data_IF_795937483702
#
_entry.id   IF_795937483702
#
_cell.length_a   1.000
_cell.length_b   1.000
_cell.length_c   1.000
_cell.angle_alpha   90.00
_cell.angle_beta   90.00
_cell.angle_gamma   90.00
#
_symmetry.space_group_name_H-M   'P 1'
#
loop_
_entity.id
_entity.type
_entity.pdbx_description
1 polymer ?
#
# COMPACT_ATOMS: atom_id res chain seq x y z
N UNK A 1 1.36 -1.93 -12.34
CA UNK A 1 2.20 -0.47 -12.39
C UNK A 1 0.82 0.33 -12.75
N UNK A 2 0.53 1.21 -11.78
CA UNK A 2 -0.46 2.34 -12.09
C UNK A 2 0.73 3.29 -12.99
N UNK A 3 0.73 4.35 -13.52
CA UNK A 3 1.57 5.55 -14.13
C UNK A 3 0.54 6.43 -14.59
N UNK A 4 0.82 7.53 -12.87
CA UNK A 4 0.45 8.62 -13.41
C UNK A 4 1.27 10.01 -14.44
N UNK A 5 0.77 10.58 -15.14
CA UNK A 5 1.76 11.46 -15.98
C UNK A 5 1.84 12.52 -15.73
N UNK A 6 2.45 13.68 -15.61
CA UNK A 6 2.74 14.80 -15.78
C UNK A 6 3.40 16.09 -16.52
N UNK A 7 2.94 16.40 -17.23
CA UNK A 7 3.27 17.65 -17.87
C UNK A 7 3.47 19.19 -17.44
N UNK A 8 4.51 19.86 -17.17
CA UNK A 8 5.47 21.02 -16.78
C UNK A 8 5.26 21.77 -17.87
N UNK A 9 4.72 23.16 -17.67
CA UNK A 9 4.79 23.96 -18.99
C UNK A 9 4.44 23.62 -20.10
N UNK A 10 5.17 24.17 -21.17
CA UNK A 10 4.55 24.03 -22.50
C UNK A 10 5.31 22.97 -23.40
N UNK A 11 6.36 22.37 -22.78
CA UNK A 11 7.43 21.83 -23.59
C UNK A 11 7.13 19.77 -23.72
N UNK A 12 5.98 19.87 -24.07
CA UNK A 12 5.44 18.10 -24.20
C UNK A 12 3.94 18.62 -24.59
N UNK A 13 3.83 16.86 -24.89
CA UNK A 13 2.23 16.29 -25.95
C UNK A 13 1.24 15.78 -24.87
N UNK A 14 0.61 16.82 -24.77
CA UNK A 14 -0.51 16.38 -23.65
C UNK A 14 -1.87 15.33 -23.99
N UNK A 15 -1.25 14.90 -25.26
CA UNK A 15 -2.56 13.64 -25.85
C UNK A 15 -1.78 12.47 -25.28
N UNK A 16 -0.54 12.27 -25.56
CA UNK A 16 0.30 11.04 -25.63
C UNK A 16 0.46 10.81 -24.20
N UNK A 17 0.70 11.94 -23.02
CA UNK A 17 0.79 11.31 -21.70
C UNK A 17 -0.08 11.33 -21.30
N UNK A 18 -1.58 11.58 -21.34
CA UNK A 18 -2.38 11.49 -21.06
C UNK A 18 -2.71 9.98 -21.51
N UNK A 19 -2.62 9.68 -23.20
CA UNK A 19 -2.65 8.06 -22.96
C UNK A 19 -1.86 7.03 -22.27
N UNK A 20 -0.80 7.73 -22.27
CA UNK A 20 0.29 6.60 -21.21
C UNK A 20 -0.26 6.52 -19.79
N UNK A 21 -0.85 7.58 -19.08
CA UNK A 21 -1.97 7.53 -18.03
C UNK A 21 -3.50 6.82 -18.02
N UNK A 22 -4.00 6.77 -19.00
CA UNK A 22 -5.36 6.33 -18.94
C UNK A 22 -4.66 4.47 -19.32
N UNK A 23 -4.21 4.46 -20.10
CA UNK A 23 -3.38 2.96 -20.65
C UNK A 23 -3.23 1.98 -19.57
N UNK A 24 -3.16 2.53 -18.16
CA UNK A 24 -2.43 2.03 -17.09
C UNK A 24 -3.26 2.61 -15.82
N UNK A 25 -4.62 2.93 -16.07
CA UNK A 25 -5.43 3.28 -15.22
C UNK A 25 -4.67 4.67 -14.42
N UNK A 26 -4.03 4.94 -14.51
CA UNK A 26 -3.36 6.26 -13.71
C UNK A 26 -3.90 8.05 -14.64
N UNK A 27 -4.01 8.68 -13.91
CA UNK A 27 -4.27 9.79 -14.56
C UNK A 27 -3.11 11.02 -14.63
N UNK A 28 -3.40 12.27 -15.52
CA UNK A 28 -2.62 12.85 -16.29
C UNK A 28 -3.09 14.68 -15.45
N UNK A 29 -1.56 14.69 -15.33
CA UNK A 29 -1.81 16.32 -14.02
C UNK A 29 -0.88 17.46 -15.08
N UNK A 30 -1.65 18.29 -15.31
CA UNK A 30 -0.97 19.61 -16.00
C UNK A 30 -0.55 20.68 -14.61
N UNK A 31 0.66 21.10 -14.82
CA UNK A 31 1.51 21.64 -13.75
C UNK A 31 1.78 22.66 -14.21
N UNK A 32 1.77 24.12 -13.53
CA UNK A 32 1.77 25.02 -14.20
C UNK A 32 3.98 25.76 -13.64
N UNK A 33 3.83 24.62 -12.73
CA UNK A 33 5.69 25.09 -12.39
C UNK A 33 5.99 23.66 -11.97
N UNK A 34 7.66 23.47 -12.00
CA UNK A 34 8.26 22.56 -11.10
C UNK A 34 8.33 22.33 -9.49
N UNK A 35 8.10 23.51 -8.78
CA UNK A 35 7.90 23.70 -7.70
C UNK A 35 6.44 23.05 -7.02
N UNK A 36 5.31 23.08 -8.03
CA UNK A 36 4.37 22.08 -7.25
C UNK A 36 4.05 20.94 -7.34
N UNK A 37 5.12 19.81 -7.95
CA UNK A 37 5.84 18.47 -8.28
C UNK A 37 6.06 18.44 -6.74
N UNK A 38 6.62 19.09 -5.61
CA UNK A 38 6.89 18.97 -4.65
C UNK A 38 5.44 18.34 -4.15
N UNK A 39 4.97 19.33 -3.95
CA UNK A 39 3.55 19.57 -3.27
C UNK A 39 2.78 18.75 -3.90
N UNK A 40 2.43 18.03 -4.66
CA UNK A 40 1.68 17.09 -5.53
C UNK A 40 2.19 15.94 -5.23
N UNK A 41 3.51 15.43 -5.67
CA UNK A 41 3.94 14.12 -5.16
C UNK A 41 3.76 13.93 -3.28
N UNK A 42 4.11 14.70 -2.63
CA UNK A 42 3.50 14.71 -1.62
C UNK A 42 1.44 14.17 -1.34
N UNK A 43 1.03 15.29 -2.33
CA UNK A 43 -0.62 14.85 -2.22
C UNK A 43 -1.05 13.47 -3.02
N UNK A 44 -0.22 13.09 -3.88
CA UNK A 44 -0.19 12.08 -4.86
C UNK A 44 0.47 10.77 -4.43
N UNK A 45 1.26 11.10 -3.00
CA UNK A 45 0.92 9.72 -2.25
C UNK A 45 -0.01 9.55 -1.77
N UNK A 46 -0.99 8.59 -2.81
CA UNK A 46 -2.13 7.70 -2.42
C UNK A 46 -3.28 8.53 -2.02
N UNK A 47 -3.79 8.93 -3.26
CA UNK A 47 -5.39 8.78 -3.84
C UNK A 47 -5.55 7.28 -4.24
N UNK A 48 -5.50 6.41 -3.28
CA UNK A 48 -6.35 5.27 -3.46
C UNK A 48 -7.57 4.72 -3.72
N UNK A 49 -8.46 4.30 -4.91
CA UNK A 49 -9.47 4.12 -5.06
C UNK A 49 -9.96 2.97 -4.58
N UNK A 50 -10.79 2.75 -3.38
CA UNK A 50 -11.41 2.12 -2.92
C UNK A 50 -12.46 0.88 -3.68
N UNK A 51 -12.81 1.89 -4.74
CA UNK A 51 -14.24 1.13 -5.45
C UNK A 51 -15.08 1.38 -4.37
N UNK A 52 -16.01 0.55 -4.85
CA UNK A 52 -17.43 0.05 -4.22
C UNK A 52 -17.23 -0.13 -2.48
N UNK A 53 -17.50 0.66 -1.73
CA UNK A 53 -17.38 0.02 -0.32
C UNK A 53 -18.91 -0.58 0.29
N UNK A 54 -18.98 -1.63 1.06
CA UNK A 54 -20.25 -2.31 1.71
C UNK A 54 -20.10 -2.28 2.75
N UNK A 55 -21.00 -2.62 3.65
CA UNK A 55 -20.82 -2.38 5.10
C UNK A 55 -20.42 -3.95 6.04
N UNK A 56 -20.40 -5.17 5.04
CA UNK A 56 -19.77 -6.47 5.10
C UNK A 56 -18.45 -6.45 4.68
N UNK A 57 -17.58 -5.66 4.04
CA UNK A 57 -16.87 -5.31 3.43
C UNK A 57 -15.60 -4.28 4.08
N UNK A 58 -15.03 -4.90 5.35
CA UNK A 58 -13.82 -4.04 5.63
C UNK A 58 -12.69 -4.07 4.72
N UNK A 59 -12.02 -2.86 4.69
CA UNK A 59 -11.27 -2.46 3.58
C UNK A 59 -10.07 -2.02 4.98
N UNK A 60 -8.77 -2.71 4.32
CA UNK A 60 -7.96 -1.76 5.42
C UNK A 60 -6.64 -1.04 4.24
N UNK A 61 -5.81 -0.17 4.53
CA UNK A 61 -5.09 0.28 3.90
C UNK A 61 -3.91 0.44 4.77
N UNK A 62 -2.96 -0.05 4.68
CA UNK A 62 -1.66 -0.07 5.26
C UNK A 62 -0.73 1.10 4.68
N UNK A 63 -0.30 2.10 5.44
CA UNK A 63 0.87 3.16 4.93
C UNK A 63 2.14 2.79 5.28
N UNK A 64 3.27 3.42 4.53
CA UNK A 64 4.62 3.40 4.96
C UNK A 64 4.93 4.67 4.99
N UNK A 65 5.61 5.36 5.57
CA UNK A 65 5.70 7.06 5.92
C UNK A 65 6.85 7.10 6.61
N UNK A 66 7.51 8.25 6.33
CA UNK A 66 8.90 8.71 6.72
C UNK A 66 8.56 9.88 7.46
N UNK A 67 9.11 10.01 8.59
CA UNK A 67 9.19 11.16 9.51
C UNK A 67 10.39 12.42 9.97
N UNK A 68 10.46 13.43 9.87
CA UNK A 68 11.27 13.99 10.37
C UNK A 68 11.57 14.21 11.69
N UNK A 69 13.67 14.22 12.37
CA UNK A 69 12.96 14.38 13.36
C UNK A 69 13.51 16.00 14.14
N UNK A 70 13.00 16.91 13.98
CA UNK A 70 12.59 17.63 14.12
C UNK A 70 11.87 18.45 15.26
N UNK A 71 11.49 17.24 15.90
CA UNK A 71 10.31 16.82 17.10
C UNK A 71 10.88 16.91 18.29
N UNK A 72 10.56 17.33 19.34
CA UNK A 72 10.91 17.17 20.16
C UNK A 72 10.31 16.52 21.03
N UNK A 73 11.31 15.15 21.95
CA UNK A 73 10.61 14.44 23.02
C UNK A 73 9.73 14.67 23.84
N UNK A 74 8.97 13.21 23.67
CA UNK A 74 7.18 13.63 24.36
C UNK A 74 6.35 14.46 23.40
N UNK A 75 6.38 15.23 22.78
CA UNK A 75 5.55 16.06 21.65
C UNK A 75 4.75 15.19 20.55
N UNK A 76 3.55 15.21 20.70
CA UNK A 76 2.52 14.48 19.77
C UNK A 76 2.41 15.67 18.83
N UNK A 77 2.48 15.21 17.38
CA UNK A 77 2.76 15.49 16.18
C UNK A 77 1.63 14.89 15.42
N UNK A 78 0.75 15.85 14.69
CA UNK A 78 -0.15 15.18 13.15
C UNK A 78 1.16 15.12 12.31
N UNK A 79 1.15 13.46 11.73
CA UNK A 79 1.77 12.92 10.73
C UNK A 79 1.43 12.90 9.73
N UNK A 80 0.02 12.82 9.38
CA UNK A 80 -0.76 12.42 8.42
C UNK A 80 -2.20 13.03 8.71
N UNK A 81 -2.62 13.68 7.93
CA UNK A 81 -4.33 14.24 7.77
C UNK A 81 -4.10 12.56 6.35
N UNK A 82 -5.78 11.78 6.44
CA UNK A 82 -6.95 11.36 5.59
C UNK A 82 -8.09 11.76 5.61
N UNK A 83 -8.36 11.37 4.01
CA UNK A 83 -9.89 11.93 3.94
C UNK A 83 -10.71 10.33 2.96
N UNK A 84 -11.17 10.12 3.08
CA UNK A 84 -12.40 9.14 2.50
C UNK A 84 -13.39 9.96 1.90
N UNK A 85 -13.41 10.07 0.75
CA UNK A 85 -14.72 10.34 -0.01
C UNK A 85 -15.37 9.22 -1.23
N UNK A 86 -16.93 9.01 -0.74
CA UNK A 86 -17.45 8.45 -1.02
C UNK A 86 -18.61 8.76 -1.65
N UNK A 87 -19.51 8.06 -2.48
CA UNK A 87 -21.11 8.96 -2.98
C UNK A 87 -22.04 7.50 -2.45
N UNK A 88 -23.26 7.61 -2.38
CA UNK A 88 -24.07 7.08 -1.87
C UNK A 88 -24.58 6.45 -3.13
N UNK A 89 -25.08 5.00 -3.36
CA UNK A 89 -26.19 4.41 -3.83
C UNK A 89 -27.44 5.47 -5.11
N UNK A 90 -27.58 5.73 -5.96
CA UNK A 90 -28.78 6.89 -6.03
C UNK A 90 -28.35 7.97 -5.81
N UNK A 91 -27.02 8.56 -5.46
CA UNK A 91 -27.20 10.02 -5.14
C UNK A 91 -25.53 10.53 -5.95
N UNK A 92 -25.13 9.80 -7.33
CA UNK A 92 -24.14 10.07 -8.14
C UNK A 92 -24.18 11.41 -8.30
N UNK A 93 -25.21 12.27 -8.72
CA UNK A 93 -25.09 13.80 -8.66
C UNK A 93 -24.98 14.80 -8.06
N UNK A 94 -24.62 14.05 -6.56
CA UNK A 94 -24.39 15.01 -5.23
C UNK A 94 -23.07 14.88 -5.19
N UNK A 95 -22.38 15.95 -4.25
CA UNK A 95 -21.41 16.25 -3.66
C UNK A 95 -21.17 15.07 -2.78
N UNK A 96 -19.83 14.27 -2.61
CA UNK A 96 -19.73 13.49 -2.59
C UNK A 96 -19.39 13.39 -0.48
N UNK A 97 -19.47 12.33 0.15
CA UNK A 97 -19.50 12.67 1.48
C UNK A 97 -18.37 12.41 2.03
N UNK A 98 -17.57 13.20 2.43
CA UNK A 98 -16.04 13.66 2.74
C UNK A 98 -16.05 12.75 4.78
N UNK A 99 -15.42 11.73 5.05
CA UNK A 99 -14.83 11.88 6.71
C UNK A 99 -13.21 11.86 6.21
N UNK A 100 -12.93 12.87 7.40
CA UNK A 100 -11.23 13.14 7.05
C UNK A 100 -10.60 12.56 9.09
N UNK A 101 -10.19 12.37 9.06
CA UNK A 101 -9.31 11.86 10.01
C UNK A 101 -7.65 12.53 9.95
N UNK A 102 -7.41 12.12 11.35
CA UNK A 102 -5.43 12.54 11.64
C UNK A 102 -5.02 11.29 12.65
N UNK A 103 -4.01 11.03 11.73
CA UNK A 103 -2.94 10.15 12.44
C UNK A 103 -1.56 11.09 13.25
N UNK A 104 -1.79 11.04 14.56
CA UNK A 104 -0.33 11.43 15.64
C UNK A 104 0.33 10.55 16.32
N UNK A 105 1.46 10.84 16.35
CA UNK A 105 2.52 10.46 16.48
C UNK A 105 3.35 10.60 18.02
N UNK A 106 4.10 10.13 18.69
CA UNK A 106 4.95 10.66 19.93
C UNK A 106 6.43 9.87 19.98
N UNK A 107 7.36 10.87 19.71
CA UNK A 107 8.52 11.10 19.43
C UNK A 107 8.82 10.34 20.84
N UNK A 108 9.33 8.89 21.39
CA UNK A 108 9.71 9.01 22.60
C UNK A 108 11.53 8.16 22.67
N UNK A 109 11.94 8.41 23.24
CA UNK A 109 13.71 7.75 23.36
C UNK A 109 13.57 6.53 24.34
N UNK A 110 12.50 5.79 24.02
CA UNK A 110 12.55 4.12 24.95
C UNK A 110 12.31 3.35 23.96
N UNK A 111 13.72 2.09 24.12
CA UNK A 111 13.64 1.43 22.66
C UNK A 111 13.09 0.43 23.01
N UNK A 112 12.42 -0.17 24.33
CA UNK A 112 11.31 -1.57 24.80
C UNK A 112 10.11 -1.38 24.39
N UNK A 113 9.73 0.43 23.49
CA UNK A 113 8.49 0.38 22.71
C UNK A 113 8.75 -0.05 21.45
N UNK A 114 9.61 0.22 21.26
CA UNK A 114 9.80 -0.70 19.92
C UNK A 114 9.13 -2.00 19.08
N UNK A 115 9.18 -2.86 20.56
CA UNK A 115 8.65 -3.95 20.78
C UNK A 115 7.19 -4.13 20.70
N UNK A 116 6.91 -2.96 20.97
CA UNK A 116 5.20 -3.00 20.96
C UNK A 116 4.65 -2.96 19.32
N UNK A 117 4.47 -3.67 18.86
CA UNK A 117 4.17 -3.72 17.47
C UNK A 117 2.67 -3.87 17.26
N UNK A 118 1.85 -3.30 17.33
CA UNK A 118 0.23 -3.70 17.31
C UNK A 118 0.35 -4.73 16.22
N UNK A 119 -0.32 -6.09 16.54
CA UNK A 119 -0.38 -7.23 16.10
C UNK A 119 -0.64 -7.67 14.79
N UNK A 120 -1.79 -6.93 14.99
CA UNK A 120 -2.67 -6.62 13.34
C UNK A 120 -1.78 -5.93 12.24
N UNK A 121 -1.19 -5.17 12.51
CA UNK A 121 -0.29 -4.10 11.38
C UNK A 121 0.84 -5.04 11.32
N UNK A 122 1.73 -6.08 12.08
CA UNK A 122 2.23 -6.85 11.89
C UNK A 122 1.58 -7.92 10.98
N UNK A 123 0.52 -8.37 10.84
CA UNK A 123 -0.18 -9.64 10.45
C UNK A 123 -0.24 -8.98 8.80
N UNK A 124 -0.93 -7.79 8.52
CA UNK A 124 -1.21 -7.21 7.27
C UNK A 124 0.28 -6.87 6.55
N UNK A 125 1.11 -6.24 7.26
CA UNK A 125 2.73 -5.99 6.96
C UNK A 125 3.26 -7.04 6.23
N UNK A 126 3.62 -8.52 7.12
CA UNK A 126 3.18 -9.11 6.46
C UNK A 126 2.87 -10.31 5.11
N UNK A 127 1.13 -9.85 5.08
CA UNK A 127 0.99 -10.12 4.19
C UNK A 127 0.98 -9.60 2.54
N UNK A 128 1.37 -8.57 3.30
CA UNK A 128 1.63 -7.50 1.83
C UNK A 128 2.93 -7.70 1.50
N UNK A 129 4.03 -8.02 1.92
CA UNK A 129 5.25 -8.56 1.57
C UNK A 129 4.95 -9.92 0.94
N UNK A 130 4.09 -10.73 1.46
CA UNK A 130 4.09 -12.05 0.80
C UNK A 130 3.57 -12.19 -0.43
N UNK A 131 2.63 -10.76 -0.53
CA UNK A 131 1.97 -11.10 -2.21
C UNK A 131 3.32 -10.39 -2.67
N UNK A 132 3.92 -8.96 -2.47
CA UNK A 132 5.20 -8.86 -3.33
C UNK A 132 5.73 -10.37 -3.96
N UNK A 133 5.71 -10.80 -3.09
CA UNK A 133 6.85 -12.21 -2.69
C UNK A 133 6.17 -13.19 -3.91
N UNK A 134 4.80 -13.29 -3.86
CA UNK A 134 3.86 -13.79 -5.11
C UNK A 134 4.38 -13.26 -6.67
N UNK A 135 4.41 -12.07 -6.58
CA UNK A 135 4.57 -11.49 -8.09
C UNK A 135 5.77 -11.59 -8.52
N UNK A 136 7.44 -11.30 -7.48
CA UNK A 136 8.73 -11.82 -8.00
C UNK A 136 8.92 -13.01 -7.93
N UNK A 137 8.30 -14.48 -7.16
CA UNK A 137 8.26 -15.46 -7.70
C UNK A 137 7.61 -15.86 -8.92
N UNK A 138 6.43 -15.21 -9.10
CA UNK A 138 5.74 -15.68 -10.78
C UNK A 138 6.98 -14.96 -12.06
N UNK A 139 7.31 -14.07 -11.76
CA UNK A 139 9.15 -13.39 -12.34
C UNK A 139 9.95 -14.54 -12.79
N UNK A 140 10.35 -15.45 -11.44
CA UNK A 140 11.08 -16.59 -11.45
C UNK A 140 11.02 -17.32 -12.33
N UNK A 141 9.37 -18.11 -12.29
CA UNK A 141 9.24 -19.20 -12.55
C UNK A 141 8.81 -18.65 -14.18
N UNK A 142 8.50 -17.16 -14.92
CA UNK A 142 8.90 -17.12 -16.14
C UNK A 142 10.04 -17.17 -16.94
N UNK A 143 11.11 -16.63 -15.78
CA UNK A 143 12.50 -16.32 -16.04
C UNK A 143 13.08 -18.06 -16.22
N UNK A 144 12.44 -19.27 -15.96
CA UNK A 144 13.46 -20.49 -15.59
C UNK A 144 14.05 -20.21 -14.00
N UNK A 145 13.67 -19.05 -13.41
CA UNK A 145 15.16 -20.15 -12.41
C UNK A 145 14.27 -20.60 -11.51
N UNK A 146 14.13 -21.67 -11.70
CA UNK A 146 13.66 -22.46 -10.21
C UNK A 146 13.80 -22.60 -8.95
N UNK A 147 14.78 -22.68 -9.15
CA UNK A 147 16.01 -22.25 -7.49
C UNK A 147 16.06 -21.10 -6.68
N UNK A 148 15.51 -20.30 -7.51
CA UNK A 148 15.57 -19.08 -6.48
C UNK A 148 14.05 -18.72 -6.46
N UNK A 149 13.06 -19.28 -7.28
CA UNK A 149 11.04 -19.21 -6.94
C UNK A 149 11.16 -19.98 -5.49
N UNK A 150 11.49 -21.23 -5.66
CA UNK A 150 11.34 -22.25 -4.28
C UNK A 150 12.25 -21.67 -3.44
N UNK A 151 13.62 -21.08 -3.29
CA UNK A 151 14.41 -20.49 -1.66
C UNK A 151 13.55 -18.89 -1.66
N UNK A 152 12.64 -18.73 -2.59
CA UNK A 152 11.93 -16.99 -2.55
C UNK A 152 10.74 -17.56 -1.69
N UNK A 153 9.82 -18.54 -2.00
CA UNK A 153 8.65 -19.99 -1.51
C UNK A 153 8.98 -19.96 0.13
N UNK A 154 9.98 -20.36 0.08
CA UNK A 154 10.89 -21.00 1.55
C UNK A 154 10.45 -19.77 2.46
N UNK A 155 11.33 -18.69 1.68
CA UNK A 155 11.16 -17.66 3.08
C UNK A 155 9.83 -16.97 3.19
N UNK A 156 8.62 -16.37 2.28
CA UNK A 156 7.18 -16.17 2.13
C UNK A 156 7.11 -17.62 3.43
N UNK A 157 7.32 -18.61 2.97
CA UNK A 157 6.15 -19.73 4.24
C UNK A 157 6.74 -19.33 5.63
N UNK A 158 8.56 -18.74 6.02
CA UNK A 158 8.93 -18.46 7.37
C UNK A 158 8.32 -17.25 7.74
N UNK A 159 8.13 -16.32 6.66
CA UNK A 159 7.59 -15.24 7.02
C UNK A 159 6.25 -14.98 7.92
N UNK A 160 5.09 -15.52 7.03
CA UNK A 160 3.73 -16.10 7.29
C UNK A 160 3.94 -16.87 8.62
N UNK A 161 4.71 -17.79 8.53
CA UNK A 161 4.56 -18.30 10.10
C UNK A 161 4.81 -17.73 11.43
N UNK A 162 5.74 -16.99 11.23
CA UNK A 162 6.12 -15.57 12.23
C UNK A 162 4.98 -14.97 12.77
N UNK A 163 3.92 -14.98 11.54
CA UNK A 163 3.03 -14.46 12.59
C UNK A 163 1.54 -14.90 12.13
N UNK A 164 1.67 -16.23 11.96
CA UNK A 164 0.17 -17.48 12.23
C UNK A 164 -0.42 -17.08 13.47
N UNK A 165 0.31 -16.72 14.63
CA UNK A 165 -0.36 -16.76 16.20
C UNK A 165 -0.98 -15.78 16.24
N UNK A 166 -0.68 -14.70 15.82
CA UNK A 166 -0.81 -13.14 15.63
C UNK A 166 -2.83 -12.83 14.62
N UNK A 167 -3.10 -13.83 14.08
CA UNK A 167 -3.86 -13.80 13.03
C UNK A 167 -5.25 -14.18 13.66
N UNK A 168 -6.08 -12.61 13.54
CA UNK A 168 -7.85 -12.95 14.39
C UNK A 168 -8.64 -12.91 13.17
N UNK A 169 -8.53 -13.22 11.71
CA UNK A 169 -9.13 -13.17 10.81
C UNK A 169 -8.95 -14.80 10.79
N UNK A 170 -10.02 -15.79 11.19
CA UNK A 170 -10.35 -16.96 10.55
C UNK A 170 -9.53 -18.06 9.85
N UNK A 171 -8.19 -17.61 10.05
CA UNK A 171 -7.29 -18.55 9.72
C UNK A 171 -6.80 -18.34 8.52
N UNK A 172 -7.15 -16.83 7.75
CA UNK A 172 -6.51 -16.37 6.41
C UNK A 172 -4.91 -16.74 6.56
N UNK A 173 -4.08 -16.22 7.31
CA UNK A 173 -2.54 -16.45 7.20
C UNK A 173 -2.40 -18.35 7.09
N UNK A 174 -2.66 -18.87 7.87
CA UNK A 174 -3.13 -19.98 7.44
C UNK A 174 -3.28 -20.59 6.28
N UNK A 175 -4.33 -20.55 5.80
CA UNK A 175 -4.59 -20.62 4.35
C UNK A 175 -3.55 -20.24 3.30
N UNK A 176 -2.54 -18.91 3.51
CA UNK A 176 -1.82 -18.57 2.79
C UNK A 176 -0.78 -19.24 2.69
N UNK A 177 -0.43 -20.12 4.08
CA UNK A 177 1.39 -20.48 4.52
C UNK A 177 0.62 -21.82 3.27
N UNK A 178 -0.75 -22.66 3.90
CA UNK A 178 -1.02 -23.95 3.08
C UNK A 178 -0.70 -23.67 1.50
N UNK A 179 -1.34 -22.53 0.75
CA UNK A 179 -0.95 -22.19 -0.63
C UNK A 179 0.16 -21.81 -1.07
N UNK A 180 1.32 -21.30 -0.07
CA UNK A 180 2.70 -21.51 -0.69
C UNK A 180 3.30 -22.57 -0.64
N UNK A 181 3.37 -23.10 -0.12
CA UNK A 181 3.54 -25.13 0.44
C UNK A 181 3.21 -25.72 -0.24
N UNK A 182 1.76 -25.54 -1.10
CA UNK A 182 1.46 -26.54 -2.01
C UNK A 182 1.82 -25.97 -3.37
N UNK A 183 2.27 -24.90 -3.38
CA UNK A 183 2.83 -24.26 -4.79
C UNK A 183 4.34 -24.36 -4.72
N UNK A 184 5.12 -24.75 -3.25
CA UNK A 184 6.83 -24.84 -3.35
C UNK A 184 6.67 -26.65 -4.01
N UNK A 185 5.80 -27.30 -3.53
CA UNK A 185 5.80 -28.77 -4.33
C UNK A 185 5.11 -29.39 -5.32
N UNK A 186 5.06 -28.02 -6.00
CA UNK A 186 4.58 -28.27 -7.31
C UNK A 186 5.59 -28.02 -8.12
N UNK A 187 6.89 -27.46 -7.89
CA UNK A 187 8.29 -27.09 -8.38
C UNK A 187 9.80 -27.81 -8.31
N UNK A 188 9.13 -28.48 -6.98
CA UNK A 188 10.19 -29.65 -6.55
C UNK A 188 9.84 -30.63 -7.71
#
# INVERSE_FOLDING_TARGET
IIIDSFGIEEDFDAEIMKGIAEARCGQFFFLESAEVIVTLMTKALQSTNLRDLHVDNLRVILCDFTVSETISEGTEVDVLDYQLKYSLPGHVEEEPLIVSGKLSVIFVNDESLIQLIDPKVKTLHAVQVAADMDDRIAQLIDNRKRDDAIALIAKQITLLKEVEDLDDEKGMIAMLVRMAENMQKRLK
#
